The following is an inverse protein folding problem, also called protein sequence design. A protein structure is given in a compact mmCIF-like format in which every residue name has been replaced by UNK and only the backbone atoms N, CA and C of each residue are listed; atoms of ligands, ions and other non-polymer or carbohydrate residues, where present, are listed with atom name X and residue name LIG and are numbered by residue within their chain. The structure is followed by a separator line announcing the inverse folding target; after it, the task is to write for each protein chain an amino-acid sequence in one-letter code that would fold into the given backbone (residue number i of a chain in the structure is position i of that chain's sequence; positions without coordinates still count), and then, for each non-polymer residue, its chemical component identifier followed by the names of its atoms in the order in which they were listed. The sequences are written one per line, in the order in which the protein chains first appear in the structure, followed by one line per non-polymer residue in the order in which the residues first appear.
data_IF_258816835582
#
_entry.id   IF_258816835582
#
_cell.length_a   1.000
_cell.length_b   1.000
_cell.length_c   1.000
_cell.angle_alpha   90.00
_cell.angle_beta   90.00
_cell.angle_gamma   90.00
#
_symmetry.space_group_name_H-M   'P 1'
#
loop_
_entity.id
_entity.type
_entity.pdbx_description
1 polymer ?
#
# COMPACT_ATOMS: atom_id res chain seq x y z
N UNK A 1 13.15 -1.59 18.48
CA UNK A 1 11.96 -2.22 18.14
C UNK A 1 13.04 -3.37 17.18
N UNK A 2 12.68 -4.80 17.64
CA UNK A 2 13.03 -5.98 16.48
C UNK A 2 12.42 -6.28 15.63
N UNK A 3 12.81 -7.31 14.57
CA UNK A 3 12.16 -7.34 13.35
C UNK A 3 11.08 -8.57 13.47
N UNK A 4 10.98 -9.49 14.74
CA UNK A 4 9.78 -9.84 15.31
C UNK A 4 8.60 -9.23 15.56
N UNK A 5 8.60 -8.01 15.97
CA UNK A 5 7.71 -7.04 16.41
C UNK A 5 7.15 -6.56 15.00
N UNK A 6 7.91 -6.19 14.34
CA UNK A 6 7.06 -5.72 12.70
C UNK A 6 6.69 -7.31 11.69
N UNK A 7 6.74 -8.38 12.51
CA UNK A 7 5.89 -9.13 12.01
C UNK A 7 4.70 -9.81 12.54
N UNK A 8 4.55 -9.31 14.24
CA UNK A 8 3.69 -9.71 14.88
C UNK A 8 2.51 -8.36 14.80
N UNK A 9 2.99 -7.48 14.15
CA UNK A 9 1.40 -6.43 13.90
C UNK A 9 1.41 -5.92 12.53
N UNK A 10 -0.04 -6.23 12.72
CA UNK A 10 -0.55 -5.94 11.16
C UNK A 10 -0.44 -4.23 10.88
N UNK A 11 0.40 -4.54 9.41
CA UNK A 11 0.52 -3.09 9.77
C UNK A 11 -0.69 -2.52 9.59
N UNK A 12 -0.80 -0.84 9.63
CA UNK A 12 -1.89 0.02 9.91
C UNK A 12 -2.83 0.04 8.63
N UNK A 13 -1.93 0.14 7.75
CA UNK A 13 -2.82 0.47 6.07
C UNK A 13 -3.53 -1.02 5.99
N UNK A 14 -3.56 -2.34 7.01
CA UNK A 14 -4.33 -3.54 6.47
C UNK A 14 -5.34 -3.59 7.38
N UNK A 15 -5.52 -2.67 8.67
CA UNK A 15 -6.44 -2.57 9.54
C UNK A 15 -7.95 -2.87 9.00
N UNK A 16 -7.93 -2.25 7.73
CA UNK A 16 -9.71 -1.73 7.21
C UNK A 16 -10.29 -0.61 8.02
N UNK A 17 -9.30 0.29 8.49
CA UNK A 17 -9.75 1.51 9.22
C UNK A 17 -9.90 2.26 8.24
N UNK A 18 -10.86 3.67 8.62
CA UNK A 18 -10.71 4.73 8.11
C UNK A 18 -11.82 4.80 6.98
N UNK A 19 -11.90 6.17 6.32
CA UNK A 19 -13.18 6.48 5.26
C UNK A 19 -12.94 5.85 4.12
N UNK A 20 -13.95 5.01 3.50
CA UNK A 20 -13.49 4.31 2.31
C UNK A 20 -13.16 2.96 2.20
N UNK A 21 -12.42 2.51 3.71
CA UNK A 21 -12.02 1.52 3.59
C UNK A 21 -11.95 0.19 3.08
N UNK A 22 -13.28 -0.36 2.35
CA UNK A 22 -14.35 -1.22 1.51
C UNK A 22 -13.25 -1.22 0.29
N UNK A 23 -13.03 -0.06 -0.41
CA UNK A 23 -12.41 0.27 -2.09
C UNK A 23 -11.22 0.99 -1.53
N UNK A 24 -10.78 1.44 -0.60
CA UNK A 24 -9.80 2.11 -0.52
C UNK A 24 -8.68 1.36 0.24
N UNK A 25 -7.79 0.78 -0.41
CA UNK A 25 -6.87 -0.25 0.84
C UNK A 25 -5.96 0.94 2.10
N UNK A 26 -5.63 1.58 0.84
CA UNK A 26 -4.81 2.36 1.75
C UNK A 26 -4.54 3.85 0.76
N UNK A 27 -3.97 5.01 1.92
CA UNK A 27 -3.43 6.05 0.96
C UNK A 27 -1.75 6.21 1.48
N UNK A 28 -1.10 6.83 0.84
CA UNK A 28 0.76 7.11 1.07
C UNK A 28 0.90 8.21 0.06
N UNK A 29 1.72 8.78 0.90
CA UNK A 29 2.31 10.53 0.22
C UNK A 29 4.13 10.19 0.62
N UNK A 30 4.70 9.90 -0.42
CA UNK A 30 6.26 9.93 -0.55
C UNK A 30 6.80 11.35 -0.57
N UNK A 31 8.24 11.53 -0.33
CA UNK A 31 8.88 12.62 -0.32
C UNK A 31 10.39 12.01 -0.58
N UNK A 32 10.81 12.68 -2.00
CA UNK A 32 12.57 12.54 -2.10
C UNK A 32 13.50 13.66 -1.80
N UNK A 33 14.11 13.48 -0.88
CA UNK A 33 15.11 14.57 -0.96
C UNK A 33 16.76 14.01 -1.53
N UNK A 34 17.19 15.22 -1.87
CA UNK A 34 18.68 14.85 -1.64
C UNK A 34 19.74 15.85 -0.70
N UNK A 35 20.68 15.80 0.29
CA UNK A 35 21.43 16.96 0.35
C UNK A 35 22.30 17.70 -0.69
N UNK A 36 22.18 19.04 0.14
CA UNK A 36 22.98 20.15 -0.80
C UNK A 36 24.58 19.66 -1.23
N UNK A 37 25.34 19.90 -2.53
CA UNK A 37 26.73 19.57 -2.29
C UNK A 37 27.59 18.03 -2.40
N UNK A 38 26.43 16.80 -2.13
CA UNK A 38 26.37 15.62 -2.02
C UNK A 38 26.57 14.86 -3.35
N UNK A 39 27.18 14.03 -3.72
CA UNK A 39 26.40 13.42 -5.41
C UNK A 39 25.60 12.65 -4.44
N UNK A 40 24.79 12.14 -5.73
CA UNK A 40 23.13 11.27 -5.72
C UNK A 40 23.77 9.88 -5.17
N UNK A 41 22.80 9.64 -4.24
CA UNK A 41 23.53 7.86 -3.73
C UNK A 41 23.67 6.67 -5.07
N UNK A 42 23.43 6.76 -6.64
CA UNK A 42 23.70 6.71 -7.76
C UNK A 42 25.08 6.62 -8.20
N UNK A 43 25.27 8.21 -7.65
CA UNK A 43 27.02 8.50 -8.30
C UNK A 43 28.26 7.96 -6.94
N UNK A 44 27.46 8.26 -5.92
CA UNK A 44 28.23 8.31 -4.28
C UNK A 44 29.24 6.90 -4.79
N UNK A 45 30.27 7.13 -4.18
CA UNK A 45 30.89 5.91 -3.75
C UNK A 45 30.75 5.17 -2.34
N UNK A 46 30.83 4.38 -1.78
CA UNK A 46 30.69 3.96 -0.66
C UNK A 46 31.20 3.88 0.76
N UNK A 47 32.51 5.42 0.62
CA UNK A 47 32.62 5.83 1.52
C UNK A 47 31.45 7.26 1.63
N UNK A 48 31.49 7.84 0.94
CA UNK A 48 30.34 8.99 0.95
C UNK A 48 29.31 8.42 1.21
N UNK A 49 28.41 7.60 0.75
CA UNK A 49 27.48 6.66 1.21
C UNK A 49 27.50 6.50 2.58
N UNK A 50 28.33 6.05 3.01
CA UNK A 50 28.69 6.03 4.47
C UNK A 50 28.54 7.26 5.70
N UNK A 51 28.96 8.27 4.92
CA UNK A 51 29.10 8.95 5.79
C UNK A 51 27.51 10.16 5.42
N UNK A 52 27.04 9.87 4.41
CA UNK A 52 26.05 10.50 4.58
C UNK A 52 24.61 10.46 5.35
N UNK A 53 25.09 8.68 5.50
CA UNK A 53 24.31 7.51 6.11
C UNK A 53 24.49 7.55 7.68
N UNK A 54 25.37 8.24 8.08
CA UNK A 54 26.01 8.41 9.45
C UNK A 54 25.36 9.91 9.57
N UNK A 55 25.73 11.25 8.78
CA UNK A 55 25.04 12.25 9.16
C UNK A 55 23.32 11.94 9.04
N UNK A 56 22.58 11.46 8.73
CA UNK A 56 21.10 11.48 8.41
C UNK A 56 20.45 10.67 9.28
N UNK A 57 21.31 9.08 9.80
CA UNK A 57 20.28 8.50 10.10
C UNK A 57 19.85 8.61 11.87
N UNK A 58 20.62 9.46 12.50
CA UNK A 58 20.81 9.63 14.25
C UNK A 58 19.84 11.35 14.17
N UNK A 59 20.01 11.90 12.81
CA UNK A 59 18.57 13.17 13.01
C UNK A 59 17.10 12.61 12.46
N UNK A 60 16.89 11.45 11.82
CA UNK A 60 15.77 10.54 11.86
C UNK A 60 15.56 10.16 12.77
N UNK A 61 16.74 9.41 13.70
CA UNK A 61 16.38 8.63 14.75
C UNK A 61 15.56 9.39 15.89
N UNK A 62 16.10 10.68 16.00
CA UNK A 62 16.04 11.86 17.14
C UNK A 62 14.35 12.39 17.04
N UNK A 63 13.66 12.27 15.77
CA UNK A 63 12.13 12.73 15.40
C UNK A 63 11.72 12.33 16.14
N UNK A 64 10.65 12.95 16.90
CA UNK A 64 9.50 12.77 17.98
C UNK A 64 8.63 11.45 17.34
N UNK A 65 8.28 11.20 16.00
CA UNK A 65 7.79 10.52 15.39
C UNK A 65 8.31 9.26 15.29
N UNK A 66 9.71 9.12 15.68
CA UNK A 66 10.56 7.82 15.27
C UNK A 66 10.53 7.34 16.84
N UNK A 67 9.86 7.84 18.07
CA UNK A 67 10.40 7.51 19.37
C UNK A 67 10.22 5.69 19.22
N UNK A 68 11.09 4.53 19.96
CA UNK A 68 10.98 3.18 20.04
C UNK A 68 10.92 2.69 18.33
N UNK A 69 11.48 3.78 17.04
CA UNK A 69 11.45 3.16 15.89
C UNK A 69 12.25 1.99 15.71
N UNK A 70 11.99 1.14 14.61
CA UNK A 70 13.08 0.09 13.74
C UNK A 70 13.85 0.70 13.26
N UNK A 71 14.95 0.59 13.42
CA UNK A 71 16.18 1.03 12.76
C UNK A 71 17.27 -0.06 12.77
N UNK A 72 17.43 -0.05 11.06
CA UNK A 72 18.38 -1.04 10.88
C UNK A 72 19.39 -0.58 9.52
N UNK A 73 20.04 -1.23 9.87
CA UNK A 73 21.33 -1.01 8.20
C UNK A 73 20.84 -2.12 7.10
N UNK A 74 20.80 -2.18 6.24
CA UNK A 74 20.18 -2.94 4.97
C UNK A 74 21.31 -3.82 4.68
N UNK A 75 22.53 -3.91 5.10
CA UNK A 75 23.77 -4.95 5.22
C UNK A 75 23.78 -5.80 6.45
N UNK A 76 22.72 -5.79 7.26
CA UNK A 76 22.36 -6.43 8.72
C UNK A 76 21.07 -7.08 8.64
N UNK A 77 20.43 -6.63 7.59
CA UNK A 77 18.91 -7.63 7.60
C UNK A 77 19.51 -8.86 6.19
N UNK A 78 18.71 -9.75 6.59
CA UNK A 78 18.86 -10.84 6.03
C UNK A 78 18.07 -10.61 4.34
N UNK A 79 17.94 -11.18 3.10
CA UNK A 79 18.48 -10.70 1.83
C UNK A 79 16.07 -11.26 2.50
N UNK A 80 15.90 -12.46 3.21
CA UNK A 80 14.61 -12.62 3.39
C UNK A 80 13.90 -11.88 3.90
N UNK A 81 14.13 -11.11 4.91
CA UNK A 81 13.80 -10.05 5.63
C UNK A 81 13.54 -9.14 5.33
N UNK A 82 14.14 -8.33 4.07
CA UNK A 82 13.96 -7.12 2.89
C UNK A 82 13.20 -7.62 2.34
N UNK A 83 12.70 -8.65 1.74
CA UNK A 83 11.58 -9.01 1.04
C UNK A 83 10.15 -8.87 1.99
N UNK A 84 10.24 -9.35 3.19
CA UNK A 84 9.20 -9.03 4.22
C UNK A 84 8.75 -7.77 4.19
N UNK A 85 10.13 -7.11 4.33
CA UNK A 85 9.85 -5.39 4.36
C UNK A 85 8.95 -5.14 3.08
N UNK A 86 9.33 -5.17 1.76
CA UNK A 86 8.78 -4.83 0.51
C UNK A 86 7.17 -5.39 0.29
N UNK A 87 7.52 -6.88 0.80
CA UNK A 87 5.72 -6.88 0.51
C UNK A 87 4.81 -6.44 1.64
N UNK A 88 5.37 -5.80 2.74
CA UNK A 88 4.66 -4.87 4.06
C UNK A 88 4.76 -3.37 3.06
N UNK A 89 4.86 -3.28 2.18
CA UNK A 89 4.88 -1.64 1.31
C UNK A 89 5.98 -0.60 2.40
N UNK A 90 7.05 -1.35 3.10
CA UNK A 90 7.18 -0.39 4.28
C UNK A 90 9.34 -0.14 3.07
N UNK A 91 9.56 -0.40 2.32
CA UNK A 91 10.75 -0.75 1.71
C UNK A 91 10.43 -0.94 0.01
N UNK A 92 11.26 -0.23 -0.55
CA UNK A 92 10.82 -0.44 -2.30
C UNK A 92 11.86 -1.62 -2.61
N UNK A 93 11.78 -2.01 -3.75
CA UNK A 93 12.41 -2.91 -3.99
C UNK A 93 13.69 -2.62 -4.77
N UNK A 94 14.25 -1.52 -4.60
CA UNK A 94 15.40 -1.13 -5.06
C UNK A 94 16.37 -1.02 -3.86
N UNK A 95 15.77 -0.40 -2.93
CA UNK A 95 16.34 -0.25 -1.01
C UNK A 95 16.28 -1.47 -0.76
N UNK A 96 15.83 -2.70 -1.06
CA UNK A 96 16.11 -4.06 -0.21
C UNK A 96 17.09 -4.52 -1.13
N UNK A 97 17.88 -4.35 -2.64
CA UNK A 97 18.56 -4.59 -3.52
C UNK A 97 19.98 -3.38 -2.70
N UNK A 98 20.00 -2.68 -1.99
CA UNK A 98 21.34 -1.96 -1.34
C UNK A 98 21.67 -2.43 -0.24
N UNK A 99 23.01 -2.33 0.21
CA UNK A 99 23.19 -3.02 1.09
C UNK A 99 24.31 -2.27 2.28
N UNK A 100 25.39 -2.01 2.41
CA UNK A 100 26.75 -0.95 2.94
C UNK A 100 26.21 0.43 2.42
N UNK A 101 25.78 1.44 3.72
CA UNK A 101 25.95 2.43 3.72
C UNK A 101 24.13 2.52 3.29
N UNK A 102 23.62 2.35 3.17
CA UNK A 102 21.81 2.33 3.29
C UNK A 102 21.24 1.64 4.66
N UNK A 103 20.38 2.05 5.02
CA UNK A 103 19.51 1.96 5.94
C UNK A 103 17.78 2.30 5.89
N UNK A 104 17.11 1.58 6.73
CA UNK A 104 15.89 1.79 6.89
C UNK A 104 15.38 2.51 8.54
N UNK A 105 14.37 3.43 8.77
CA UNK A 105 14.01 3.76 9.84
C UNK A 105 12.55 4.34 9.80
N UNK A 106 11.90 3.55 10.39
CA UNK A 106 10.11 3.21 10.91
C UNK A 106 9.43 3.21 12.45
N UNK A 107 8.23 3.56 12.09
CA UNK A 107 7.75 3.87 13.74
C UNK A 107 7.48 2.83 13.92
N UNK A 108 6.92 2.15 15.18
CA UNK A 108 6.19 1.21 15.52
C UNK A 108 4.97 1.14 14.85
N UNK A 109 4.26 2.02 14.76
CA UNK A 109 2.71 1.71 13.56
C UNK A 109 2.93 1.56 12.21
N UNK A 110 4.19 1.36 11.59
CA UNK A 110 4.37 1.08 10.37
C UNK A 110 3.68 2.15 9.69
N UNK A 111 3.03 3.45 10.12
CA UNK A 111 2.97 4.39 9.53
C UNK A 111 3.80 5.36 8.96
N UNK A 112 5.00 5.42 9.37
CA UNK A 112 5.89 6.48 8.92
C UNK A 112 7.19 5.06 8.63
N UNK A 113 7.77 5.33 7.12
CA UNK A 113 9.08 4.67 6.67
C UNK A 113 9.87 5.41 6.19
N UNK A 114 11.46 5.63 6.68
CA UNK A 114 12.07 6.60 5.90
C UNK A 114 13.22 5.53 5.49
N UNK A 115 13.44 5.51 3.89
CA UNK A 115 14.82 4.81 3.37
C UNK A 115 15.69 5.95 3.38
N UNK A 116 17.16 5.47 4.10
CA UNK A 116 17.95 6.60 3.44
C UNK A 116 19.04 5.72 2.20
N UNK A 117 19.40 6.24 1.74
CA UNK A 117 20.19 6.13 0.36
C UNK A 117 19.77 5.22 -0.29
N UNK A 118 18.62 5.41 -0.76
CA UNK A 118 18.13 4.51 -2.21
C UNK A 118 18.46 4.96 -3.46
N UNK A 119 17.50 5.55 -4.07
CA UNK A 119 17.36 6.21 -5.41
C UNK A 119 18.05 7.97 -4.95
N UNK A 120 16.93 8.32 -3.73
CA UNK A 120 17.63 9.93 -3.44
C UNK A 120 18.13 9.23 -1.69
N UNK A 121 19.01 10.51 -1.02
CA UNK A 121 19.57 10.04 0.10
C UNK A 121 18.39 10.11 1.39
N UNK A 122 16.91 10.38 1.21
CA UNK A 122 16.26 9.85 1.89
C UNK A 122 14.89 10.36 1.08
N UNK A 123 14.03 9.46 1.45
CA UNK A 123 13.17 8.82 1.18
C UNK A 123 11.63 8.22 2.02
N UNK A 124 11.10 9.43 2.32
CA UNK A 124 10.23 9.42 3.63
C UNK A 124 8.78 8.73 2.57
N UNK A 125 8.62 8.58 3.34
CA UNK A 125 6.68 7.60 3.17
C UNK A 125 5.66 7.96 4.08
N UNK A 126 5.03 8.24 4.44
CA UNK A 126 3.76 8.32 5.25
C UNK A 126 2.72 6.76 4.51
N UNK A 127 2.09 6.14 5.27
CA UNK A 127 0.73 5.51 4.92
C UNK A 127 0.02 5.27 5.36
N UNK A 128 -1.30 5.22 5.33
CA UNK A 128 -2.50 4.74 6.37
C UNK A 128 -3.78 4.29 5.39
N UNK A 129 -4.51 4.11 6.26
CA UNK A 129 -5.83 2.99 5.60
C UNK A 129 -6.57 3.79 5.45
N UNK A 130 -7.82 3.25 4.20
CA UNK A 130 -8.80 4.24 3.64
C UNK A 130 -8.15 5.10 2.91
N UNK A 131 -9.42 6.24 2.75
CA UNK A 131 -9.17 7.68 1.74
C UNK A 131 -8.38 8.42 3.15
N UNK A 132 -7.15 8.80 3.01
CA UNK A 132 -6.46 9.40 4.10
C UNK A 132 -5.24 10.46 3.47
N UNK A 133 -5.22 10.10 2.35
CA UNK A 133 -4.09 11.43 1.51
C UNK A 133 -3.52 12.38 2.33
N UNK A 134 -4.70 13.33 2.68
CA UNK A 134 -4.31 14.96 3.35
C UNK A 134 -3.72 14.29 4.78
N UNK A 135 -3.96 13.60 5.99
CA UNK A 135 -3.41 12.89 6.62
C UNK A 135 -1.97 12.76 6.86
N UNK A 136 -1.83 11.44 5.69
CA UNK A 136 -0.72 10.64 5.18
C UNK A 136 0.42 12.15 4.56
N UNK A 137 0.21 13.01 3.51
CA UNK A 137 1.27 14.28 3.38
C UNK A 137 0.97 15.14 4.68
N UNK A 138 0.29 15.51 6.06
CA UNK A 138 0.26 15.96 6.56
C UNK A 138 1.03 15.70 7.45
N UNK A 139 1.46 14.53 7.75
CA UNK A 139 2.51 13.26 8.77
C UNK A 139 3.72 13.45 7.95
N UNK A 140 4.15 13.33 6.68
CA UNK A 140 5.08 13.02 6.35
C UNK A 140 5.88 14.38 5.81
N UNK A 141 5.00 15.71 5.65
CA UNK A 141 5.45 17.21 5.43
C UNK A 141 5.68 17.70 6.84
N UNK A 142 5.45 17.28 8.06
CA UNK A 142 5.74 17.58 9.10
C UNK A 142 7.18 17.20 9.47
N UNK A 143 7.54 15.70 9.08
CA UNK A 143 8.96 15.34 9.61
C UNK A 143 9.89 15.83 8.22
N UNK A 144 9.37 15.99 7.03
CA UNK A 144 9.76 16.97 5.89
C UNK A 144 10.68 18.33 6.80
N UNK A 145 9.73 19.33 7.15
CA UNK A 145 10.04 20.24 7.55
C UNK A 145 11.19 20.52 8.54
N UNK A 146 10.54 19.16 9.72
CA UNK A 146 11.78 18.68 10.50
C UNK A 146 13.05 18.28 10.75
N UNK A 147 13.17 17.58 9.61
CA UNK A 147 14.54 16.96 8.81
C UNK A 147 14.97 18.63 8.06
N UNK A 148 14.82 19.14 7.26
CA UNK A 148 14.66 20.55 6.51
C UNK A 148 15.69 21.28 7.73
N UNK A 149 15.00 21.65 8.51
CA UNK A 149 15.81 22.58 10.02
C UNK A 149 16.98 22.11 10.18
N UNK A 150 17.54 20.32 10.04
CA UNK A 150 18.80 19.96 10.64
C UNK A 150 19.22 19.92 9.45
N UNK A 151 19.09 19.77 8.28
CA UNK A 151 19.68 18.87 6.71
C UNK A 151 19.51 20.08 5.94
N UNK A 152 20.54 20.50 5.39
CA UNK A 152 20.59 21.52 4.15
C UNK A 152 20.53 20.19 2.53
N UNK A 153 19.22 20.57 1.98
CA UNK A 153 18.35 19.89 0.91
C UNK A 153 18.97 20.92 -0.53
N UNK A 154 19.05 20.04 -1.39
CA UNK A 154 19.46 19.89 -2.72
C UNK A 154 18.05 20.85 -3.51
N UNK A 155 17.94 22.08 -3.25
CA UNK A 155 16.49 23.17 -3.61
C UNK A 155 17.15 23.94 -4.68
N UNK A 156 16.88 24.50 -5.89
CA UNK A 156 16.56 24.87 -7.17
C UNK A 156 15.24 25.88 -7.12
N UNK A 157 15.99 27.07 -7.54
CA UNK A 157 14.57 28.12 -7.02
C UNK A 157 13.39 28.08 -7.91
N UNK A 158 14.19 27.54 -9.42
CA UNK A 158 13.39 27.34 -10.69
C UNK A 158 12.63 25.73 -10.44
N UNK A 159 13.19 24.86 -10.09
CA UNK A 159 12.83 23.46 -10.30
C UNK A 159 12.40 22.93 -9.42
N UNK A 160 12.60 23.29 -8.16
CA UNK A 160 12.22 22.93 -6.42
C UNK A 160 13.30 22.06 -6.16
N UNK A 161 12.67 20.52 -5.15
CA UNK A 161 13.61 19.93 -4.69
C UNK A 161 14.75 18.69 -5.89
N UNK A 162 16.02 19.31 -6.30
CA UNK A 162 16.40 18.46 -6.97
C UNK A 162 16.62 16.78 -6.09
N UNK A 163 16.23 15.79 -7.24
CA UNK A 163 16.25 14.65 -7.10
C UNK A 163 16.68 13.64 -8.11
N UNK A 164 17.24 12.12 -8.33
CA UNK A 164 17.82 11.65 -9.03
C UNK A 164 17.02 10.84 -10.22
N UNK A 165 15.52 10.96 -9.76
CA UNK A 165 14.90 10.66 -10.95
C UNK A 165 13.97 11.92 -11.55
N UNK A 166 14.45 12.04 -12.72
CA UNK A 166 13.68 13.33 -13.39
C UNK A 166 11.84 13.75 -13.17
N UNK A 167 11.31 12.81 -13.20
CA UNK A 167 9.86 12.58 -12.72
C UNK A 167 9.37 12.70 -11.71
N UNK A 168 10.23 12.79 -10.22
CA UNK A 168 9.96 13.47 -9.05
C UNK A 168 10.67 14.82 -8.28
N UNK A 169 11.46 15.26 -9.74
CA UNK A 169 11.85 17.05 -9.32
C UNK A 169 11.04 17.87 -9.35
N UNK A 170 11.05 18.83 -8.33
CA UNK A 170 10.04 19.85 -7.95
C UNK A 170 9.52 19.72 -6.59
N UNK A 171 8.37 19.28 -6.30
CA UNK A 171 7.65 18.74 -5.22
C UNK A 171 8.38 17.75 -4.62
N UNK A 172 9.09 16.65 -5.32
CA UNK A 172 9.78 15.55 -4.76
C UNK A 172 8.74 14.62 -4.45
N UNK A 173 6.88 15.08 -4.57
CA UNK A 173 6.01 14.31 -3.36
C UNK A 173 5.70 13.30 -4.73
N UNK A 174 5.23 12.09 -4.37
CA UNK A 174 4.37 11.07 -4.92
C UNK A 174 3.66 10.97 -3.70
N UNK A 175 2.24 11.24 -4.36
CA UNK A 175 1.24 10.76 -3.54
C UNK A 175 0.56 9.36 -4.18
N UNK A 176 -0.17 8.61 -3.76
CA UNK A 176 -0.90 7.70 -4.26
C UNK A 176 -1.97 6.61 -3.46
N UNK A 177 -3.14 6.08 -3.92
CA UNK A 177 -4.23 5.35 -2.88
C UNK A 177 -4.12 3.83 -3.79
N UNK A 178 -3.95 2.52 -3.09
CA UNK A 178 -4.14 1.78 -3.59
C UNK A 178 -6.11 1.39 -3.38
N UNK A 179 -6.72 1.12 -4.83
CA UNK A 179 -7.78 0.57 -4.45
C UNK A 179 -8.01 -0.36 -5.00
N UNK A 180 -9.36 -1.00 -4.36
CA UNK A 180 -9.96 -2.66 -4.69
C UNK A 180 -11.23 -2.34 -5.41
N UNK A 181 -11.05 -2.57 -6.68
CA UNK A 181 -12.02 -2.74 -7.83
C UNK A 181 -12.85 -3.78 -8.59
N UNK A 182 -13.18 -4.63 -7.89
CA UNK A 182 -13.69 -5.71 -8.41
C UNK A 182 -14.90 -5.77 -9.02
N UNK A 183 -15.82 -4.58 -8.58
CA UNK A 183 -16.72 -4.26 -9.12
C UNK A 183 -16.84 -4.01 -10.74
N UNK A 184 -15.54 -2.95 -11.28
CA UNK A 184 -15.66 -2.22 -12.31
C UNK A 184 -14.66 -3.46 -13.51
N UNK A 185 -13.83 -4.61 -12.72
CA UNK A 185 -13.07 -5.46 -13.32
C UNK A 185 -14.10 -6.60 -13.69
N UNK A 186 -15.01 -7.18 -12.59
CA UNK A 186 -16.20 -8.06 -13.34
C UNK A 186 -17.13 -7.42 -14.23
N UNK A 187 -17.38 -6.04 -14.36
CA UNK A 187 -18.53 -5.46 -15.53
C UNK A 187 -17.62 -5.05 -16.21
N UNK A 188 -16.67 -5.55 -16.37
CA UNK A 188 -15.34 -4.65 -17.63
C UNK A 188 -15.17 -3.10 -17.85
N UNK A 189 -15.71 -2.40 -16.83
CA UNK A 189 -15.68 -0.97 -17.22
C UNK A 189 -14.23 -0.54 -16.46
N UNK A 190 -13.13 -1.42 -15.82
CA UNK A 190 -11.84 -0.95 -15.77
C UNK A 190 -11.12 -0.25 -16.66
N UNK A 191 -11.19 -0.96 -17.89
CA UNK A 191 -10.44 -0.25 -19.03
C UNK A 191 -10.85 0.96 -19.53
N UNK A 192 -11.95 1.43 -18.96
CA UNK A 192 -12.46 2.77 -19.54
C UNK A 192 -12.34 3.78 -17.96
N UNK A 193 -12.19 3.36 -17.10
CA UNK A 193 -11.53 4.23 -15.87
C UNK A 193 -10.19 4.20 -16.06
N UNK A 194 -9.53 3.37 -16.07
CA UNK A 194 -7.92 3.53 -16.82
C UNK A 194 -7.32 4.55 -17.21
N UNK A 195 -8.44 4.32 -18.75
CA UNK A 195 -7.80 5.48 -19.73
C UNK A 195 -8.32 6.59 -19.45
N UNK A 196 -9.41 7.27 -18.88
CA UNK A 196 -9.93 8.13 -18.26
C UNK A 196 -8.87 9.00 -17.48
N UNK A 197 -8.31 8.06 -16.32
CA UNK A 197 -7.46 8.53 -15.19
C UNK A 197 -6.40 9.15 -15.81
N UNK A 198 -5.73 8.21 -16.97
CA UNK A 198 -4.51 8.50 -17.54
C UNK A 198 -4.77 9.69 -18.03
N UNK A 199 -5.95 10.23 -19.37
CA UNK A 199 -5.97 11.39 -19.90
C UNK A 199 -5.85 13.00 -18.63
N UNK A 200 -5.97 12.46 -17.89
CA UNK A 200 -5.87 13.78 -16.67
C UNK A 200 -4.41 13.91 -16.04
N UNK A 201 -3.39 13.01 -16.73
CA UNK A 201 -2.15 13.37 -16.02
C UNK A 201 -1.94 12.19 -14.73
N UNK A 202 -2.85 11.22 -14.34
CA UNK A 202 -2.52 10.70 -13.48
C UNK A 202 -1.99 8.97 -13.53
N UNK A 203 -1.25 8.50 -13.27
CA UNK A 203 -0.62 7.11 -13.48
C UNK A 203 -2.13 6.06 -12.73
N UNK A 204 -1.71 4.81 -13.58
CA UNK A 204 -2.63 3.73 -13.19
C UNK A 204 -1.81 2.37 -13.15
N UNK A 205 -1.60 1.93 -12.49
CA UNK A 205 -0.69 0.29 -11.76
C UNK A 205 -1.78 -0.85 -11.56
N UNK A 206 -1.57 -2.00 -12.02
CA UNK A 206 -1.89 -2.97 -11.33
C UNK A 206 -1.17 -3.53 -10.46
N UNK A 207 -1.48 -3.59 -8.96
CA UNK A 207 -0.86 -4.62 -7.82
C UNK A 207 -0.08 -5.65 -8.14
N UNK A 208 1.26 -6.16 -8.35
CA UNK A 208 1.58 -7.75 -8.04
C UNK A 208 1.74 -7.82 -9.62
N UNK A 209 1.18 -6.84 -10.47
CA UNK A 209 0.56 -7.24 -12.05
C UNK A 209 1.80 -6.76 -13.04
N UNK A 210 1.97 -7.41 -14.38
CA UNK A 210 2.62 -6.68 -15.00
C UNK A 210 1.59 -5.38 -15.91
N UNK A 211 2.49 -4.32 -15.76
CA UNK A 211 1.48 -2.89 -16.53
C UNK A 211 -0.06 -2.79 -15.63
N UNK A 212 -0.98 -2.93 -16.35
CA UNK A 212 -2.28 -2.52 -15.86
C UNK A 212 -2.97 -4.17 -15.38
N UNK A 213 -2.35 -5.08 -15.98
CA UNK A 213 -3.01 -6.10 -15.02
C UNK A 213 -2.81 -6.22 -13.17
N UNK A 214 -3.48 -5.97 -13.06
CA UNK A 214 -3.89 -6.37 -11.61
C UNK A 214 -4.07 -7.55 -11.18
N UNK A 215 -3.26 -8.36 -10.12
CA UNK A 215 -3.78 -9.48 -9.55
C UNK A 215 -4.28 -8.74 -7.75
N UNK A 216 -5.66 -9.62 -7.89
CA UNK A 216 -6.58 -9.15 -6.69
C UNK A 216 -7.00 -8.38 -6.92
N UNK A 217 -7.82 -7.89 -8.23
CA UNK A 217 -8.11 -6.79 -8.71
C UNK A 217 -7.76 -5.01 -7.68
N UNK A 218 -6.87 -5.04 -7.36
CA UNK A 218 -5.98 -4.06 -6.93
C UNK A 218 -5.43 -2.78 -7.53
N UNK A 219 -5.99 -2.00 -7.57
CA UNK A 219 -4.85 -0.80 -8.70
C UNK A 219 -4.16 -0.07 -7.83
N UNK A 220 -3.30 0.72 -8.38
CA UNK A 220 -2.93 1.88 -7.47
C UNK A 220 -2.88 2.90 -8.51
N UNK A 221 -3.37 4.15 -8.20
CA UNK A 221 -3.44 5.52 -9.04
C UNK A 221 -2.79 6.59 -7.80
N UNK A 222 -1.35 7.17 -8.66
CA UNK A 222 -1.03 8.09 -8.21
C UNK A 222 -0.62 9.47 -9.80
N UNK A 223 -0.32 10.48 -9.15
CA UNK A 223 0.23 11.63 -9.66
C UNK A 223 1.93 11.10 -10.64
N UNK A 224 1.53 11.84 -11.71
CA UNK A 224 2.85 11.44 -12.41
C UNK A 224 3.65 13.11 -12.72
N UNK A 225 3.35 13.78 -12.73
CA UNK A 225 3.70 15.61 -12.84
C UNK A 225 3.83 15.91 -10.98
N UNK A 226 5.49 16.27 -10.60
CA UNK A 226 5.58 17.10 -9.47
C UNK A 226 6.55 18.12 -9.64
N UNK A 227 6.39 18.95 -10.75
CA UNK A 227 6.92 20.41 -10.96
C UNK A 227 6.16 21.01 -11.77
N UNK A 228 5.51 22.51 -11.29
CA UNK A 228 4.87 23.13 -11.33
C UNK A 228 3.31 23.46 -10.96
N UNK A 229 3.38 22.24 -9.71
CA UNK A 229 1.85 22.12 -9.09
C UNK A 229 2.70 22.40 -7.71
N UNK A 230 1.84 22.66 -6.95
CA UNK A 230 1.77 22.39 -5.32
C UNK A 230 1.24 21.37 -4.42
N UNK A 231 1.93 20.88 -3.85
CA UNK A 231 1.85 19.71 -2.92
C UNK A 231 0.13 19.25 -2.56
N UNK A 232 -0.39 20.58 -1.99
CA UNK A 232 -1.45 20.20 -1.56
C UNK A 232 -2.75 20.20 -2.76
N UNK A 233 -2.19 21.13 -3.82
CA UNK A 233 -3.34 21.06 -5.18
C UNK A 233 -2.98 19.26 -5.83
N UNK A 234 -2.09 18.94 -5.66
CA UNK A 234 -1.63 17.45 -6.12
C UNK A 234 -2.35 16.49 -5.39
N UNK A 235 -2.35 16.23 -3.72
CA UNK A 235 -3.22 15.54 -2.46
C UNK A 235 -5.00 16.14 -3.04
N UNK A 236 -5.63 17.13 -2.90
CA UNK A 236 -7.11 17.21 -3.33
C UNK A 236 -6.87 17.17 -4.75
N UNK A 237 -6.88 17.18 -5.67
CA UNK A 237 -6.96 16.96 -7.02
C UNK A 237 -7.19 15.17 -7.37
N UNK A 238 -6.04 14.41 -6.58
CA UNK A 238 -5.84 13.30 -6.51
C UNK A 238 -7.13 12.76 -5.41
N UNK A 239 -7.45 13.27 -4.58
CA UNK A 239 -8.54 12.95 -3.80
C UNK A 239 -9.56 12.39 -4.69
N UNK A 240 -10.21 13.56 -5.08
CA UNK A 240 -11.16 13.89 -5.73
C UNK A 240 -12.03 12.90 -6.86
N UNK A 241 -10.39 12.48 -7.73
CA UNK A 241 -10.54 11.88 -8.46
C UNK A 241 -10.93 10.34 -7.87
N UNK A 242 -9.84 10.06 -6.33
CA UNK A 242 -10.26 8.87 -6.30
C UNK A 242 -11.70 9.04 -5.68
N UNK A 243 -12.11 9.68 -5.00
CA UNK A 243 -13.94 9.89 -4.63
C UNK A 243 -14.75 9.45 -6.20
N UNK A 244 -14.39 10.28 -7.13
CA UNK A 244 -14.99 9.86 -8.20
C UNK A 244 -15.04 7.90 -8.79
N UNK A 245 -14.11 7.81 -8.41
CA UNK A 245 -13.24 6.05 -8.90
C UNK A 245 -14.57 5.51 -7.74
N UNK A 246 -14.56 6.15 -6.79
CA UNK A 246 -15.40 5.09 -5.57
C UNK A 246 -16.64 5.05 -5.85
N UNK A 247 -17.28 6.16 -6.54
CA UNK A 247 -18.61 6.41 -6.49
C UNK A 247 -19.05 5.21 -7.94
N UNK A 248 -17.91 5.58 -9.29
CA UNK A 248 -17.90 4.42 -10.11
C UNK A 248 -18.18 2.99 -9.33
N UNK A 249 -17.12 2.42 -8.70
CA UNK A 249 -17.19 1.17 -8.03
C UNK A 249 -18.47 0.70 -7.16
N UNK A 250 -19.08 1.75 -6.80
CA UNK A 250 -20.58 1.64 -5.96
C UNK A 250 -21.47 1.13 -6.87
N UNK A 251 -21.05 1.91 -8.36
CA UNK A 251 -22.46 1.82 -9.41
C UNK A 251 -22.24 0.68 -9.56
N UNK A 252 -20.87 -0.07 -10.26
CA UNK A 252 -21.13 -0.98 -10.90
C UNK A 252 -21.14 -2.28 -9.64
N UNK A 253 -21.21 -2.41 -8.59
CA UNK A 253 -21.03 -3.11 -7.64
C UNK A 253 -22.98 -3.76 -7.86
N UNK A 254 -23.65 -2.36 -7.61
CA UNK A 254 -24.99 -2.38 -7.41
C UNK A 254 -25.61 -2.77 -8.50
N UNK A 255 -25.07 -2.77 -10.07
CA UNK A 255 -25.47 -2.75 -11.17
C UNK A 255 -25.28 -4.68 -11.15
N UNK A 256 -24.32 -5.29 -10.57
CA UNK A 256 -23.77 -6.35 -10.56
C UNK A 256 -24.58 -7.79 -9.85
N UNK A 257 -24.74 -6.49 -8.54
CA UNK A 257 -26.14 -7.41 -7.81
C UNK A 257 -27.48 -6.96 -8.23
N UNK A 258 -28.11 -6.66 -9.12
CA UNK A 258 -28.78 -6.47 -9.40
C UNK A 258 -29.50 -7.23 -10.99
N UNK A 259 -28.17 -6.88 -11.60
CA UNK A 259 -28.38 -7.43 -13.27
C UNK A 259 -28.09 -9.21 -13.16
N UNK A 260 -26.75 -9.19 -12.50
CA UNK A 260 -25.80 -9.93 -12.83
C UNK A 260 -25.75 -10.87 -11.43
N UNK A 261 -26.41 -11.22 -10.89
CA UNK A 261 -26.45 -11.56 -9.11
C UNK A 261 -26.61 -13.36 -9.10
N UNK A 262 -26.63 -13.91 -10.24
CA UNK A 262 -26.75 -15.06 -10.07
C UNK A 262 -25.09 -15.67 -10.68
N UNK A 263 -24.55 -15.09 -11.71
CA UNK A 263 -23.01 -15.19 -11.83
C UNK A 263 -22.16 -14.47 -10.88
N UNK A 264 -22.66 -13.51 -9.94
CA UNK A 264 -22.09 -13.07 -8.83
C UNK A 264 -21.28 -14.08 -8.03
N UNK A 265 -23.21 -14.44 -7.55
CA UNK A 265 -23.17 -15.59 -6.55
C UNK A 265 -22.30 -16.48 -7.03
N UNK A 266 -22.10 -16.99 -7.91
CA UNK A 266 -21.24 -18.17 -8.48
C UNK A 266 -20.03 -18.10 -8.07
N UNK A 267 -19.49 -16.79 -8.87
CA UNK A 267 -17.78 -16.81 -8.49
C UNK A 267 -17.70 -16.89 -6.67
N UNK A 268 -18.46 -16.03 -6.17
CA UNK A 268 -17.97 -15.84 -4.65
C UNK A 268 -18.09 -17.49 -4.39
N UNK A 269 -19.47 -18.58 -4.36
CA UNK A 269 -19.26 -19.34 -4.35
C UNK A 269 -18.45 -20.54 -4.70
N UNK A 270 -18.04 -20.53 -6.04
CA UNK A 270 -16.72 -21.37 -6.25
C UNK A 270 -15.27 -20.85 -6.10
N UNK A 271 -15.13 -19.49 -5.63
CA UNK A 271 -14.16 -18.72 -4.70
C UNK A 271 -14.44 -19.33 -2.98
N UNK A 272 -14.92 -19.53 -2.70
CA UNK A 272 -15.25 -20.28 -0.95
C UNK A 272 -14.74 -21.34 -1.23
N UNK A 273 -15.31 -22.09 -2.06
CA UNK A 273 -15.36 -23.62 -2.45
C UNK A 273 -13.83 -23.71 -2.43
N UNK A 274 -13.11 -23.28 -3.79
CA UNK A 274 -11.25 -23.45 -4.02
C UNK A 274 -10.74 -23.32 -2.60
N UNK A 275 -11.13 -21.81 -2.06
CA UNK A 275 -10.03 -21.48 -1.01
C UNK A 275 -9.93 -22.29 0.39
N UNK A 276 -11.54 -23.00 0.44
CA UNK A 276 -12.09 -23.87 1.44
C UNK A 276 -11.30 -25.47 1.30
N UNK A 277 -11.20 -26.02 0.42
CA UNK A 277 -10.74 -26.88 -0.25
C UNK A 277 -9.20 -27.60 -0.79
N UNK A 278 -8.82 -26.65 -1.78
CA UNK A 278 -8.08 -26.74 -2.39
C UNK A 278 -6.24 -26.93 -1.38
N UNK A 279 -5.54 -27.61 -2.18
CA UNK A 279 -4.59 -28.41 -1.18
C UNK A 279 -3.01 -27.52 -1.84
N UNK A 280 -3.09 -26.96 -2.81
CA UNK A 280 -1.94 -25.89 -3.70
C UNK A 280 -2.59 -24.80 -4.30
N UNK A 281 -2.15 -23.48 -4.07
CA UNK A 281 -2.43 -22.42 -4.69
C UNK A 281 -1.43 -21.76 -5.04
N UNK A 282 -1.11 -21.47 -6.24
CA UNK A 282 -0.64 -20.19 -6.73
C UNK A 282 -0.87 -18.71 -6.09
N UNK A 283 0.10 -18.14 -6.21
CA UNK A 283 0.32 -16.34 -5.38
C UNK A 283 -1.14 -15.60 -6.08
N UNK A 284 -1.01 -15.70 -7.55
CA UNK A 284 -1.61 -15.50 -8.48
C UNK A 284 -3.33 -16.10 -8.09
N UNK A 285 -3.46 -17.27 -7.93
CA UNK A 285 -4.70 -17.87 -8.14
C UNK A 285 -5.25 -17.24 -6.02
N UNK A 286 -4.38 -16.59 -5.69
CA UNK A 286 -5.17 -16.84 -3.29
C UNK A 286 -5.52 -15.64 -3.73
N UNK A 287 -4.75 -14.55 -4.82
CA UNK A 287 -5.28 -13.02 -4.44
C UNK A 287 -6.15 -13.08 -5.11
N UNK A 288 -6.37 -13.52 -6.46
CA UNK A 288 -7.61 -13.22 -7.08
C UNK A 288 -9.23 -13.79 -6.54
N UNK A 289 -8.46 -15.13 -5.86
CA UNK A 289 -9.97 -15.77 -5.03
C UNK A 289 -10.21 -14.64 -3.91
N UNK A 290 -9.13 -14.51 -3.06
CA UNK A 290 -8.76 -13.29 -1.68
C UNK A 290 -10.05 -12.32 -2.11
N UNK A 291 -9.79 -11.74 -2.97
CA UNK A 291 -10.53 -10.33 -4.30
C UNK A 291 -11.84 -10.34 -4.27
N UNK A 292 -12.29 -12.06 -4.85
CA UNK A 292 -13.97 -12.01 -4.71
C UNK A 292 -14.57 -12.42 -3.43
N UNK A 293 -13.86 -12.95 -2.20
CA UNK A 293 -14.25 -12.91 -0.83
C UNK A 293 -14.43 -11.70 -0.01
N UNK A 294 -13.57 -10.79 -0.44
CA UNK A 294 -13.64 -9.67 0.11
C UNK A 294 -14.52 -9.09 -0.35
N UNK A 295 -14.57 -8.93 -1.91
CA UNK A 295 -15.81 -8.64 -2.12
C UNK A 295 -17.25 -8.94 -2.24
N UNK A 296 -17.61 -10.36 -1.66
CA UNK A 296 -18.64 -11.14 -0.66
C UNK A 296 -18.91 -10.83 0.73
N UNK A 297 -17.65 -10.16 1.58
CA UNK A 297 -17.66 -9.18 2.69
C UNK A 297 -18.06 -8.16 2.06
N UNK A 298 -17.69 -7.40 1.46
CA UNK A 298 -18.59 -5.74 1.25
C UNK A 298 -19.66 -5.46 1.14
N UNK A 299 -20.01 -6.81 0.27
CA UNK A 299 -21.88 -6.56 -0.36
C UNK A 299 -22.71 -7.94 0.89
N UNK A 300 -21.96 -8.28 1.92
CA UNK A 300 -22.85 -8.85 3.34
C UNK A 300 -22.92 -10.12 3.02
N UNK A 301 -22.20 -11.07 2.14
CA UNK A 301 -22.43 -12.25 2.02
C UNK A 301 -21.81 -13.25 2.72
N UNK A 302 -20.63 -12.48 3.74
CA UNK A 302 -20.15 -12.94 5.19
C UNK A 302 -20.24 -11.52 5.92
N UNK A 303 -19.79 -11.95 7.49
CA UNK A 303 -20.16 -11.23 8.24
C UNK A 303 -18.69 -9.70 8.05
N UNK A 304 -18.80 -8.81 8.01
CA UNK A 304 -17.94 -7.78 8.29
C UNK A 304 -16.70 -7.70 9.33
N UNK A 305 -17.04 -8.71 10.16
CA UNK A 305 -15.67 -9.18 11.18
C UNK A 305 -14.46 -10.08 10.08
N UNK A 306 -14.98 -10.77 9.65
CA UNK A 306 -14.59 -11.71 8.55
C UNK A 306 -13.39 -10.14 7.58
N UNK A 307 -13.40 -8.97 7.56
CA UNK A 307 -12.87 -8.32 6.43
C UNK A 307 -11.27 -8.18 6.57
N UNK A 308 -11.22 -7.76 8.43
CA UNK A 308 -9.56 -7.84 8.94
C UNK A 308 -8.67 -9.29 8.42
N UNK A 309 -9.42 -10.52 8.76
CA UNK A 309 -9.00 -11.92 8.14
C UNK A 309 -8.88 -11.91 6.80
N UNK A 310 -8.97 -11.51 5.85
CA UNK A 310 -9.51 -11.46 4.59
C UNK A 310 -8.16 -10.46 4.41
N UNK A 311 -7.79 -9.15 4.56
CA UNK A 311 -6.69 -8.04 4.44
C UNK A 311 -5.13 -8.57 5.02
N UNK A 312 -5.13 -9.32 6.08
CA UNK A 312 -4.24 -10.32 6.57
C UNK A 312 -3.95 -11.43 5.37
N UNK A 313 -4.35 -12.06 5.19
CA UNK A 313 -4.20 -13.12 4.24
C UNK A 313 -3.65 -12.68 2.76
N UNK A 314 -3.76 -11.21 2.53
CA UNK A 314 -3.30 -10.43 1.31
C UNK A 314 -1.81 -10.82 1.41
N UNK A 315 -1.30 -10.34 2.51
CA UNK A 315 0.03 -10.24 3.00
C UNK A 315 0.67 -11.50 3.40
N UNK A 316 0.16 -12.43 4.47
CA UNK A 316 0.59 -13.40 4.91
C UNK A 316 0.51 -14.36 4.17
N UNK A 317 -0.14 -14.17 2.83
CA UNK A 317 0.18 -15.55 1.83
C UNK A 317 1.64 -15.06 0.57
N UNK A 318 2.15 -14.25 0.78
CA UNK A 318 3.16 -13.66 -0.04
C UNK A 318 4.19 -14.31 0.41
N UNK A 319 5.44 -14.68 -1.24
CA UNK A 319 5.85 -15.61 -1.11
C UNK A 319 7.13 -15.52 0.18
N UNK A 320 7.05 -14.42 0.71
CA UNK A 320 8.58 -14.18 1.74
C UNK A 320 7.93 -14.08 3.52
N UNK A 321 6.05 -14.10 3.19
CA UNK A 321 5.88 -13.91 4.56
C UNK A 321 5.76 -15.44 4.63
N UNK A 322 5.49 -16.32 3.69
CA UNK A 322 5.38 -17.91 3.80
C UNK A 322 7.22 -18.57 4.59
N UNK A 323 7.79 -17.81 3.44
CA UNK A 323 9.27 -18.59 3.63
C UNK A 323 9.97 -18.35 5.42
N UNK A 324 9.14 -16.83 5.78
CA UNK A 324 9.23 -16.73 7.25
C UNK A 324 8.88 -17.48 8.12
N UNK A 325 7.42 -18.23 7.86
CA UNK A 325 6.78 -18.41 8.73
C UNK A 325 7.46 -20.08 9.05
N UNK A 326 7.87 -20.38 7.83
CA UNK A 326 7.78 -22.11 7.76
C UNK A 326 8.60 -22.41 8.36
N UNK A 327 10.33 -21.40 8.72
CA UNK A 327 11.49 -21.29 9.49
C UNK A 327 12.31 -22.49 8.42
N UNK A 328 11.79 -22.89 7.64
CA UNK A 328 12.93 -23.87 6.33
C UNK A 328 12.56 -23.04 5.05
N UNK A 329 13.62 -23.22 4.27
CA UNK A 329 13.61 -23.17 2.62
C UNK A 329 12.61 -24.07 2.15
N UNK A 330 11.78 -23.68 1.57
CA UNK A 330 10.32 -23.98 0.69
C UNK A 330 10.92 -23.64 -0.73
N UNK A 331 10.72 -24.42 -1.58
CA UNK A 331 10.60 -24.64 -2.99
C UNK A 331 9.06 -23.71 -3.80
N UNK A 332 9.10 -23.71 -5.35
CA UNK A 332 7.61 -22.88 -5.20
C UNK A 332 6.50 -23.90 -4.77
N UNK A 333 6.53 -24.99 -4.77
CA UNK A 333 5.82 -25.95 -5.24
C UNK A 333 5.51 -26.01 -3.38
N UNK A 334 6.22 -26.15 -2.62
CA UNK A 334 6.09 -26.30 -1.04
C UNK A 334 4.91 -24.95 -0.60
N UNK A 335 5.43 -23.85 -0.91
CA UNK A 335 5.32 -22.64 -0.54
C UNK A 335 3.85 -22.57 -0.93
N UNK A 336 3.12 -22.63 -2.46
CA UNK A 336 1.76 -22.95 -2.53
C UNK A 336 0.67 -23.96 -2.15
N UNK A 337 1.72 -25.27 -1.36
CA UNK A 337 0.94 -26.06 -0.41
C UNK A 337 0.43 -25.61 1.04
N UNK A 338 1.61 -24.44 1.32
CA UNK A 338 1.66 -24.22 2.57
C UNK A 338 0.48 -22.91 3.17
N UNK A 339 0.68 -22.23 1.37
CA UNK A 339 -0.26 -20.84 1.16
C UNK A 339 -1.62 -21.47 1.27
N UNK A 340 -2.09 -22.75 0.92
CA UNK A 340 -3.30 -23.32 0.54
C UNK A 340 -3.64 -23.47 2.00
N UNK A 341 -2.56 -24.11 3.14
CA UNK A 341 -3.42 -24.73 4.00
C UNK A 341 -3.40 -22.98 4.71
N UNK A 342 -2.82 -22.44 5.30
CA UNK A 342 -2.83 -21.47 5.62
C UNK A 342 -4.38 -20.66 5.20
N UNK A 343 -4.75 -20.46 4.10
CA UNK A 343 -6.07 -19.87 3.85
C UNK A 343 -6.97 -21.17 3.90
N UNK A 344 -6.86 -22.61 4.12
CA UNK A 344 -7.81 -23.00 4.74
C UNK A 344 -8.46 -23.09 5.87
N UNK A 345 -7.13 -23.16 7.15
CA UNK A 345 -6.92 -22.87 8.27
C UNK A 345 -7.52 -21.47 8.73
N UNK A 346 -7.40 -20.43 8.03
CA UNK A 346 -7.91 -19.23 8.49
C UNK A 346 -9.55 -19.11 8.06
N UNK A 347 -10.08 -19.67 7.01
CA UNK A 347 -11.44 -19.99 6.56
C UNK A 347 -12.34 -20.54 7.04
N UNK A 348 -11.56 -21.58 7.80
CA UNK A 348 -12.57 -22.80 8.98
C UNK A 348 -13.47 -22.23 9.60
N UNK A 349 -13.15 -20.57 10.22
CA UNK A 349 -14.07 -19.65 10.77
C UNK A 349 -14.90 -19.19 9.99
N UNK A 350 -14.82 -18.93 8.68
CA UNK A 350 -15.65 -18.32 8.31
C UNK A 350 -17.23 -19.10 7.77
N UNK A 351 -18.69 -18.79 8.35
CA UNK A 351 -19.85 -19.00 7.72
C UNK A 351 -19.47 -19.18 6.19
N UNK A 352 -20.77 -20.10 5.33
CA UNK A 352 -20.70 -20.15 4.27
C UNK A 352 -21.76 -18.83 3.84
N UNK A 353 -21.46 -18.55 2.62
CA UNK A 353 -21.62 -17.27 2.21
C UNK A 353 -23.45 -17.41 2.16
N UNK A 354 -23.61 -16.59 2.72
CA UNK A 354 -25.31 -16.59 2.63
C UNK A 354 -25.56 -14.32 1.74
N UNK A 355 -25.86 -15.40 0.58
CA UNK A 355 -26.77 -14.72 -0.64
C UNK A 355 -27.82 -13.82 -0.04
N UNK A 356 -28.95 -14.17 0.90
CA UNK A 356 -30.04 -13.81 0.74
C UNK A 356 -29.78 -12.24 1.21
N UNK A 357 -28.24 -12.29 2.20
CA UNK A 357 -28.35 -10.64 2.29
C UNK A 357 -27.30 -10.03 2.36
N UNK A 358 -26.91 -9.97 0.95
CA UNK A 358 -26.06 -8.91 -0.21
C UNK A 358 -26.78 -8.13 -0.45
N UNK A 359 -26.07 -6.32 0.39
CA UNK A 359 -26.82 -5.18 -0.19
C UNK A 359 -25.83 -4.12 -0.64
N UNK A 360 -26.25 -3.42 -1.42
CA UNK A 360 -25.00 -2.18 -1.73
C UNK A 360 -25.08 -0.84 -0.64
N UNK A 361 -24.42 -0.97 0.36
CA UNK A 361 -24.92 0.44 0.86
C UNK A 361 -24.42 1.57 -0.32
N UNK A 362 -25.65 2.37 -0.01
CA UNK A 362 -25.67 4.03 -0.72
C UNK A 362 -24.74 4.41 -0.26
N UNK A 363 -23.54 4.83 -1.19
CA UNK A 363 -22.62 5.72 -0.96
C UNK A 363 -22.66 7.45 -0.42
N UNK A 364 -23.47 7.15 0.66
CA UNK A 364 -23.63 8.76 1.55
C UNK A 364 -23.34 8.40 2.83
N UNK A 365 -21.99 8.14 3.05
CA UNK A 365 -21.17 8.60 4.12
C UNK A 365 -21.03 9.88 4.56
N UNK A 366 -21.63 10.74 4.76
CA UNK A 366 -21.77 12.36 5.57
C UNK A 366 -22.15 11.29 6.36
N UNK A 367 -21.61 11.46 7.57
CA UNK A 367 -21.52 11.92 9.00
C UNK A 367 -22.63 12.56 9.75
N UNK A 368 -23.72 12.31 9.74
CA UNK A 368 -24.82 12.94 10.57
C UNK A 368 -24.09 13.55 12.08
N UNK A 369 -23.63 14.93 12.07
CA UNK A 369 -23.12 15.43 13.26
C UNK A 369 -24.10 15.46 14.22
N UNK A 370 -24.15 15.70 15.66
CA UNK A 370 -24.83 15.40 16.74
C UNK A 370 -26.00 16.29 16.42
N UNK A 371 -27.10 16.22 16.33
CA UNK A 371 -28.22 17.16 16.58
C UNK A 371 -28.33 17.61 17.88
N UNK A 372 -27.99 18.90 18.06
CA UNK A 372 -28.07 19.77 19.46
C UNK A 372 -29.48 19.85 19.60
N UNK A 373 -30.45 19.23 20.62
CA UNK A 373 -31.49 19.40 21.04
C UNK A 373 -31.25 20.00 22.10
N UNK A 374 -31.63 20.98 22.32
CA UNK A 374 -31.83 22.08 24.02
C UNK A 374 -31.94 21.44 25.27
#
# INVERSE_FOLDING_TARGET
MKFSNVMSTAGEWLRGEGPHHQIVISSRVRFARNLRDRAFPGWAKKAERTAILDLIRPRVEELAEMQDSFSELLQDLSALEKQVLVERHLISREHAAKGVGSAVVMNRRQTLSIMINEEDHLRMQSIRSGLQLKQAFKLVDKVDSALESKLEFAYDQRLGYLTACPTNVGTGMRASAMLHLPGLVLSELINQVIQAVSKIGLAVRGLYGEGTEAMGNLFQISNQTTLGEKEDEIVSRLTKVIETIIGKEHDARQVLIQKKSNTLWDQIGRAYGVLTYAHAMSSKEALNLLSIIKLGVDLGAFPEDRRLPIDELFIDTQPAHLQKTSQQKLNAEERDHLRAQIIRERLKLFPKPDISKMVVESGNGATAGPSNNE
#
